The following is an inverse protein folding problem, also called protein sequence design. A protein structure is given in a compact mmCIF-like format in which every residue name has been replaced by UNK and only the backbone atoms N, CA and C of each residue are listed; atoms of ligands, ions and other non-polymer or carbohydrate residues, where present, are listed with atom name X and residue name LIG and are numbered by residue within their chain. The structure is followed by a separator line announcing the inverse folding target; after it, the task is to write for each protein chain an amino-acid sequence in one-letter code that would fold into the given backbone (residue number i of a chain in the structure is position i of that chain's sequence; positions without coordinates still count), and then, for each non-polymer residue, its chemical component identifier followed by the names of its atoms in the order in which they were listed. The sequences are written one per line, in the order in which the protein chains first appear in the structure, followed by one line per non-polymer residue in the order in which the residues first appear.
data_IF_959578804824
#
_entry.id   IF_959578804824
#
_cell.length_a   1.000
_cell.length_b   1.000
_cell.length_c   1.000
_cell.angle_alpha   90.00
_cell.angle_beta   90.00
_cell.angle_gamma   90.00
#
_symmetry.space_group_name_H-M   'P 1'
#
loop_
_entity.id
_entity.type
_entity.pdbx_description
1 polymer ?
#
# COMPACT_ATOMS: atom_id res chain seq x y z
N UNK A 1 -29.09 -21.94 -6.25
CA UNK A 1 -28.82 -21.13 -6.33
C UNK A 1 -28.79 -20.10 -6.22
N UNK A 2 -28.58 -20.63 -6.32
CA UNK A 2 -28.82 -19.50 -6.57
C UNK A 2 -28.28 -19.35 -6.23
N UNK A 3 -28.40 -19.24 -6.47
CA UNK A 3 -27.75 -19.05 -6.90
C UNK A 3 -27.73 -18.14 -6.93
N UNK A 4 -27.47 -18.22 -6.60
CA UNK A 4 -27.19 -16.87 -6.89
C UNK A 4 -26.94 -16.84 -6.51
N UNK A 5 -26.75 -16.80 -6.20
CA UNK A 5 -26.26 -16.10 -6.46
C UNK A 5 -26.06 -15.17 -6.91
N UNK A 6 -26.00 -15.35 -6.90
CA UNK A 6 -25.98 -14.74 -7.75
C UNK A 6 -25.43 -13.85 -7.92
N UNK A 7 -25.85 -13.98 -7.66
CA UNK A 7 -25.45 -13.64 -8.79
C UNK A 7 -25.02 -12.00 -9.48
N UNK A 8 -25.57 -11.61 -9.36
CA UNK A 8 -25.88 -10.16 -9.78
C UNK A 8 -24.73 -9.36 -9.25
N UNK A 9 -24.16 -9.71 -7.98
CA UNK A 9 -22.92 -9.14 -7.19
C UNK A 9 -21.78 -9.55 -7.50
N UNK A 10 -21.93 -10.07 -8.36
CA UNK A 10 -20.41 -10.61 -8.93
C UNK A 10 -19.93 -10.20 -10.40
N UNK A 11 -20.65 -9.49 -10.70
CA UNK A 11 -20.91 -8.63 -12.03
C UNK A 11 -20.15 -7.55 -11.86
N UNK A 12 -19.99 -6.76 -10.58
CA UNK A 12 -19.10 -5.48 -10.46
C UNK A 12 -18.36 -5.92 -8.90
N UNK A 13 -16.81 -5.70 -10.17
CA UNK A 13 -16.33 -5.72 -8.56
C UNK A 13 -17.00 -4.53 -7.33
N UNK A 14 -16.58 -4.75 -6.14
CA UNK A 14 -17.17 -4.17 -4.75
C UNK A 14 -16.13 -3.33 -4.46
N UNK A 15 -16.30 -2.05 -4.40
CA UNK A 15 -15.27 -1.00 -4.55
C UNK A 15 -15.18 -1.01 -3.52
N UNK A 16 -13.63 -0.52 -2.84
CA UNK A 16 -13.01 -0.51 -1.93
C UNK A 16 -14.22 0.56 -0.70
N UNK A 17 -13.74 0.60 -0.13
CA UNK A 17 -14.27 1.65 1.33
C UNK A 17 -13.66 2.41 1.04
N UNK A 18 -13.63 3.81 1.41
CA UNK A 18 -13.54 5.75 2.09
C UNK A 18 -12.01 4.96 2.45
N UNK A 19 -11.94 4.30 3.63
CA UNK A 19 -11.24 3.78 4.54
C UNK A 19 -9.87 3.12 3.52
N UNK A 20 -9.80 2.67 2.84
CA UNK A 20 -9.15 1.87 2.11
C UNK A 20 -8.63 2.77 1.15
N UNK A 21 -9.12 3.77 0.29
CA UNK A 21 -9.29 4.68 -0.81
C UNK A 21 -7.78 5.67 -0.09
N UNK A 22 -8.32 5.88 1.20
CA UNK A 22 -7.72 6.72 2.02
C UNK A 22 -6.42 6.50 2.55
N UNK A 23 -5.75 4.93 2.51
CA UNK A 23 -4.78 4.73 3.10
C UNK A 23 -4.11 4.10 1.92
N UNK A 24 -4.55 3.79 0.29
CA UNK A 24 -3.91 3.73 -0.54
C UNK A 24 -3.40 5.21 -0.62
N UNK A 25 -3.91 6.51 -0.95
CA UNK A 25 -3.43 7.65 -1.13
C UNK A 25 -1.92 7.67 -0.02
N UNK A 26 -2.64 7.19 1.16
CA UNK A 26 -1.28 8.06 2.25
C UNK A 26 -0.39 6.94 1.38
N UNK A 27 -0.19 5.37 1.57
CA UNK A 27 0.94 4.50 1.00
C UNK A 27 1.46 4.93 -0.13
N UNK A 28 0.40 5.45 -0.98
CA UNK A 28 1.19 6.23 -2.54
C UNK A 28 1.90 7.72 -2.20
N UNK A 29 2.51 8.11 -1.16
CA UNK A 29 3.04 9.13 -0.83
C UNK A 29 4.15 8.76 -0.17
N UNK A 30 5.24 9.62 -1.01
CA UNK A 30 6.62 8.97 -0.51
C UNK A 30 6.85 9.47 0.76
N UNK A 31 6.29 10.64 1.36
CA UNK A 31 6.38 11.50 2.36
C UNK A 31 6.15 10.84 3.70
N UNK A 32 4.92 9.44 3.40
CA UNK A 32 4.82 8.82 4.27
C UNK A 32 6.13 7.48 4.90
N UNK A 33 7.01 7.07 4.18
CA UNK A 33 7.73 6.29 4.02
C UNK A 33 9.03 6.55 5.07
N UNK A 34 9.94 5.67 5.18
CA UNK A 34 10.75 6.25 5.65
C UNK A 34 11.56 4.57 5.99
N UNK A 35 13.47 4.82 6.21
CA UNK A 35 14.05 3.67 5.91
C UNK A 35 14.51 3.75 7.29
N UNK A 36 14.86 2.09 7.94
CA UNK A 36 15.18 2.45 9.32
C UNK A 36 16.02 0.83 9.26
N UNK A 37 17.65 1.39 9.47
CA UNK A 37 18.17 0.02 9.11
C UNK A 37 18.73 -0.88 10.79
N UNK A 38 18.58 -1.62 10.23
CA UNK A 38 17.85 -2.89 11.38
C UNK A 38 19.75 -3.62 12.26
N UNK A 39 19.28 -4.11 13.35
CA UNK A 39 20.96 -4.33 14.09
C UNK A 39 21.32 -4.94 12.96
N UNK A 40 21.08 -6.15 12.44
CA UNK A 40 21.59 -7.23 11.37
C UNK A 40 22.16 -6.22 10.40
N UNK A 41 22.03 -4.90 10.12
CA UNK A 41 22.79 -4.04 8.86
C UNK A 41 21.85 -4.35 7.76
N UNK A 42 20.36 -4.34 7.62
CA UNK A 42 19.28 -4.61 6.25
C UNK A 42 18.88 -3.43 7.03
N UNK A 43 18.31 -3.01 5.36
CA UNK A 43 17.08 -1.46 5.67
C UNK A 43 16.21 -1.91 5.68
N UNK A 44 15.13 -1.19 6.52
CA UNK A 44 13.71 -1.89 6.33
C UNK A 44 13.13 -0.69 5.52
N UNK A 45 11.76 -0.88 5.10
CA UNK A 45 11.17 0.11 4.42
C UNK A 45 9.58 -0.01 5.53
N UNK A 46 9.57 1.45 5.80
CA UNK A 46 7.98 1.42 6.90
C UNK A 46 7.16 2.43 6.20
N UNK A 47 5.99 2.32 6.29
CA UNK A 47 5.48 3.64 6.24
C UNK A 47 4.21 3.92 7.70
N UNK A 48 4.05 5.14 7.68
CA UNK A 48 3.44 5.68 9.06
C UNK A 48 2.04 5.27 8.82
N UNK A 49 1.47 4.85 9.76
CA UNK A 49 0.27 4.68 10.24
C UNK A 49 -0.68 5.81 10.14
N UNK A 50 -1.75 5.59 9.07
CA UNK A 50 -2.42 6.72 8.65
C UNK A 50 -3.42 7.55 10.48
N UNK A 51 -3.44 6.73 11.64
CA UNK A 51 -3.91 7.25 12.64
C UNK A 51 -3.27 7.26 13.45
N UNK A 52 -2.30 7.00 13.89
CA UNK A 52 -1.23 6.66 14.67
C UNK A 52 0.46 7.42 14.40
N UNK A 53 0.49 8.50 14.62
CA UNK A 53 2.18 9.26 13.88
C UNK A 53 2.93 8.56 14.28
N UNK A 54 2.86 7.84 15.63
CA UNK A 54 4.20 7.29 16.31
C UNK A 54 4.28 5.63 16.09
N UNK A 55 3.05 5.23 14.99
CA UNK A 55 3.72 3.99 14.38
C UNK A 55 3.93 3.86 13.11
N UNK A 56 4.40 2.96 13.23
CA UNK A 56 4.93 2.73 11.52
C UNK A 56 4.94 0.95 11.09
N UNK A 57 4.47 0.70 10.25
CA UNK A 57 4.02 -0.28 9.60
C UNK A 57 5.72 -0.59 8.77
N UNK A 58 5.96 -1.75 8.77
CA UNK A 58 7.16 -2.55 8.26
C UNK A 58 6.91 -3.02 6.79
N UNK A 59 7.39 -3.23 5.96
CA UNK A 59 7.17 -3.93 4.72
C UNK A 59 7.87 -4.22 3.64
N UNK A 60 8.92 -4.17 3.07
CA UNK A 60 9.95 -4.85 3.26
C UNK A 60 11.67 -4.67 3.80
N UNK A 61 12.41 -5.69 3.42
CA UNK A 61 13.49 -5.54 4.38
C UNK A 61 14.82 -6.28 3.05
N UNK A 62 16.00 -5.13 2.59
CA UNK A 62 16.59 -5.18 1.54
C UNK A 62 18.28 -4.92 2.53
N UNK A 63 18.98 -5.36 1.70
CA UNK A 63 20.53 -5.89 2.24
C UNK A 63 21.13 -4.34 2.06
N UNK A 64 20.89 -3.36 0.98
CA UNK A 64 21.51 -2.26 0.94
C UNK A 64 20.34 -1.08 0.84
N UNK A 65 20.94 0.07 1.15
CA UNK A 65 19.87 1.46 1.04
C UNK A 65 18.90 1.68 -0.15
N UNK A 66 19.57 1.76 -1.14
CA UNK A 66 19.46 1.47 -2.97
C UNK A 66 18.58 0.68 -2.94
N UNK A 67 18.48 -0.38 -2.69
CA UNK A 67 17.39 -1.27 -2.79
C UNK A 67 16.31 -1.28 -2.06
N UNK A 68 16.24 -0.79 -0.86
CA UNK A 68 15.20 0.13 0.19
C UNK A 68 14.23 1.03 -0.70
N UNK A 69 15.25 1.99 -1.14
CA UNK A 69 14.66 3.24 -1.87
C UNK A 69 14.17 2.18 -3.31
N UNK A 70 14.35 1.66 -3.97
CA UNK A 70 13.84 1.26 -5.07
C UNK A 70 12.51 0.59 -4.57
N UNK A 71 12.37 -0.26 -3.29
CA UNK A 71 11.43 -0.76 -2.71
C UNK A 71 10.14 0.04 -2.85
N UNK A 72 10.82 1.32 -1.89
CA UNK A 72 9.49 1.95 -1.87
C UNK A 72 8.73 2.93 -2.81
N UNK A 73 10.12 3.00 -3.99
CA UNK A 73 9.14 3.20 -5.48
C UNK A 73 8.27 2.74 -5.75
N UNK A 74 8.94 1.34 -5.69
CA UNK A 74 7.83 0.31 -6.57
C UNK A 74 6.29 0.15 -5.61
N UNK A 75 6.32 0.27 -4.31
CA UNK A 75 5.14 0.33 -3.76
C UNK A 75 4.55 1.66 -3.70
N UNK A 76 4.86 2.54 -3.91
CA UNK A 76 3.91 3.58 -4.24
C UNK A 76 3.16 3.85 -5.97
N UNK A 77 4.51 2.95 -6.60
CA UNK A 77 4.16 3.06 -8.02
C UNK A 77 2.76 1.66 -7.98
N UNK A 78 3.21 1.03 -7.38
CA UNK A 78 1.76 -0.35 -7.53
C UNK A 78 0.08 0.66 -6.82
N UNK A 79 0.45 1.02 -5.95
CA UNK A 79 -1.01 1.94 -4.85
C UNK A 79 -0.83 3.02 -5.78
N UNK A 80 -0.55 3.83 -6.32
CA UNK A 80 -0.63 5.00 -7.24
C UNK A 80 -1.43 4.29 -8.37
N UNK A 81 -0.93 2.95 -8.82
CA UNK A 81 -1.82 2.56 -10.37
C UNK A 81 -3.42 1.92 -9.26
N UNK A 82 -3.14 1.75 -8.79
CA UNK A 82 -4.61 1.25 -8.31
C UNK A 82 -5.34 2.51 -8.23
N UNK A 83 -5.03 3.79 -7.37
CA UNK A 83 -6.04 4.50 -7.42
C UNK A 83 -6.69 4.97 -8.52
N UNK A 84 -5.60 4.90 -9.56
CA UNK A 84 -5.86 5.26 -11.38
C UNK A 84 -6.87 3.90 -11.75
N UNK A 85 -7.14 3.11 -11.27
CA UNK A 85 -8.23 2.12 -11.74
C UNK A 85 -9.33 2.51 -11.10
N UNK A 86 -9.77 3.27 -10.39
CA UNK A 86 -10.91 3.44 -9.42
C UNK A 86 -11.51 4.78 -10.03
N UNK A 87 -10.74 5.74 -10.86
CA UNK A 87 -11.15 6.56 -11.67
C UNK A 87 -11.94 6.00 -12.77
N UNK A 88 -11.70 4.67 -12.88
CA UNK A 88 -12.40 4.44 -14.36
C UNK A 88 -11.56 4.66 -15.96
N UNK A 89 -11.96 4.40 -17.00
CA UNK A 89 -10.96 4.86 -18.35
C UNK A 89 -11.04 5.94 -17.98
#
# INVERSE_FOLDING_TARGET
MTFYYSTSSWNSQPQPSEDRINLWKHIADKKNWRITQLPNGFYQTEYQDLEKENSWHDVTRRETLEGAEQAIDASITHYAKKLEFLKGP
#
